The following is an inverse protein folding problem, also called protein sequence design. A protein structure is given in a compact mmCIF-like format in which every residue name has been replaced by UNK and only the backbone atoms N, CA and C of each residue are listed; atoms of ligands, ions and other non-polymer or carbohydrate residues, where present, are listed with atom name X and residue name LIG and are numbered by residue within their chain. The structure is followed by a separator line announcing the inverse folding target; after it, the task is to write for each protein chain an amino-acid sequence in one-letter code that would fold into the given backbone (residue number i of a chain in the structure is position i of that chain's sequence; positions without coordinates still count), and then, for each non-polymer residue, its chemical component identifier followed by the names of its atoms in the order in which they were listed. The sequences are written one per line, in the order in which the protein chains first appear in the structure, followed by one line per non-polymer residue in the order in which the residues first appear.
data_IF_666196564616
#
_entry.id   IF_666196564616
#
_cell.length_a   1.000
_cell.length_b   1.000
_cell.length_c   1.000
_cell.angle_alpha   90.00
_cell.angle_beta   90.00
_cell.angle_gamma   90.00
#
_symmetry.space_group_name_H-M   'P 1'
#
loop_
_entity.id
_entity.type
_entity.pdbx_description
1 polymer ?
#
# COMPACT_ATOMS: atom_id res chain seq x y z
N UNK A 1 -5.47 -19.80 -6.70
CA UNK A 1 -4.68 -18.66 -5.56
C UNK A 1 -6.42 -17.64 -5.29
N UNK A 2 -6.51 -17.98 -4.05
CA UNK A 2 -8.20 -17.49 -3.73
C UNK A 2 -7.49 -16.01 -3.40
N UNK A 3 -8.70 -15.26 -3.44
CA UNK A 3 -8.14 -13.50 -2.81
C UNK A 3 -7.27 -13.36 -1.52
N UNK A 4 -7.52 -14.34 -0.69
CA UNK A 4 -6.91 -13.93 0.40
C UNK A 4 -5.29 -14.25 0.20
N UNK A 5 -4.85 -15.17 -0.34
CA UNK A 5 -3.67 -15.90 -1.23
C UNK A 5 -2.85 -14.64 -1.55
N UNK A 6 -4.02 -14.08 -2.62
CA UNK A 6 -3.43 -13.03 -3.47
C UNK A 6 -3.23 -11.85 -2.69
N UNK A 7 -4.22 -11.63 -1.43
CA UNK A 7 -3.61 -10.52 -0.72
C UNK A 7 -2.43 -10.48 0.02
N UNK A 8 -1.99 -11.48 1.03
CA UNK A 8 -0.82 -12.13 1.66
C UNK A 8 0.49 -11.84 0.31
N UNK A 9 0.37 -12.46 -1.04
CA UNK A 9 1.52 -12.46 -1.81
C UNK A 9 1.79 -10.84 -2.21
N UNK A 10 1.03 -9.96 -2.13
CA UNK A 10 0.72 -8.58 -2.84
C UNK A 10 1.15 -7.86 -1.88
N UNK A 11 0.44 -8.62 -0.42
CA UNK A 11 1.72 -8.05 0.88
C UNK A 11 2.81 -7.58 1.11
N UNK A 12 3.21 -8.50 0.93
CA UNK A 12 5.06 -9.36 1.25
C UNK A 12 5.00 -8.12 -0.16
N UNK A 13 5.52 -8.27 -1.03
CA UNK A 13 5.76 -7.18 -2.14
C UNK A 13 5.81 -6.23 -1.96
N UNK A 14 4.59 -5.74 -1.63
CA UNK A 14 4.47 -4.29 -1.54
C UNK A 14 5.27 -3.83 0.44
N UNK A 15 5.03 -4.64 1.37
CA UNK A 15 6.31 -4.49 2.22
C UNK A 15 7.91 -3.98 1.74
N UNK A 16 8.27 -5.30 1.14
CA UNK A 16 9.41 -5.09 0.58
C UNK A 16 9.91 -3.67 -0.40
N UNK A 17 8.78 -3.63 -1.32
CA UNK A 17 9.13 -2.23 -2.12
C UNK A 17 8.93 -1.07 -1.28
N UNK A 18 8.57 -0.70 0.16
CA UNK A 18 8.34 0.54 0.60
C UNK A 18 9.44 0.11 1.80
N UNK A 19 9.65 -0.88 2.56
CA UNK A 19 10.31 -0.90 3.47
C UNK A 19 11.31 -1.89 3.38
N UNK A 20 12.50 -2.00 2.54
CA UNK A 20 13.58 -2.53 2.59
C UNK A 20 14.18 -3.08 3.65
N UNK A 21 14.75 -2.64 4.48
CA UNK A 21 14.80 -2.62 5.72
C UNK A 21 13.86 -3.41 6.91
N UNK A 22 12.71 -3.90 6.41
CA UNK A 22 11.77 -4.48 7.11
C UNK A 22 10.72 -3.83 7.77
N UNK A 23 9.87 -4.36 7.47
CA UNK A 23 8.29 -3.73 7.96
C UNK A 23 8.29 -4.17 9.57
N UNK A 24 7.37 -3.36 10.30
CA UNK A 24 7.09 -3.68 11.77
C UNK A 24 5.65 -4.17 10.96
N UNK A 25 5.39 -5.37 12.25
CA UNK A 25 3.72 -5.97 12.20
C UNK A 25 2.43 -4.87 12.08
N UNK A 26 2.68 -4.00 12.55
CA UNK A 26 1.88 -3.26 12.83
C UNK A 26 1.13 -2.45 11.09
N UNK A 27 2.65 -2.40 10.51
CA UNK A 27 2.82 -1.83 8.89
C UNK A 27 2.24 -2.76 8.01
N UNK A 28 2.60 -4.00 8.34
CA UNK A 28 1.97 -5.29 7.03
C UNK A 28 0.51 -5.36 7.47
N UNK A 29 0.13 -5.07 8.89
CA UNK A 29 -1.29 -5.46 9.25
C UNK A 29 -2.17 -4.40 7.80
N UNK A 30 -1.53 -3.49 8.30
CA UNK A 30 -2.04 -2.13 7.66
C UNK A 30 -2.46 -2.02 6.16
N UNK A 31 -0.86 -3.01 5.84
CA UNK A 31 -1.05 -3.15 4.12
C UNK A 31 -1.98 -3.88 3.22
N UNK A 32 -1.79 -5.24 4.33
CA UNK A 32 -2.40 -6.55 4.06
C UNK A 32 -4.24 -5.26 4.50
N UNK A 33 -4.55 -5.16 5.15
CA UNK A 33 -6.09 -4.98 5.09
C UNK A 33 -6.51 -3.98 3.85
N UNK A 34 -5.45 -2.90 3.52
CA UNK A 34 -5.64 -2.29 2.70
C UNK A 34 -5.50 -2.91 1.14
N UNK A 35 -4.75 -3.93 0.69
CA UNK A 35 -4.50 -4.99 -0.11
C UNK A 35 -5.88 -5.34 -0.65
N UNK A 36 -6.03 -5.81 0.78
CA UNK A 36 -7.11 -6.74 0.40
C UNK A 36 -8.61 -5.97 0.44
N UNK A 37 -8.93 -4.78 0.65
CA UNK A 37 -9.86 -4.20 -0.14
C UNK A 37 -9.40 -3.49 -1.35
N UNK A 38 -8.45 -3.63 -1.46
CA UNK A 38 -8.19 -2.96 -3.27
C UNK A 38 -8.32 -4.10 -3.61
N UNK A 39 -8.38 -5.18 -3.82
CA UNK A 39 -8.54 -6.88 -4.58
C UNK A 39 -10.07 -6.71 -4.46
N UNK A 40 -10.84 -6.49 -3.30
CA UNK A 40 -12.69 -6.88 -3.74
C UNK A 40 -12.95 -5.23 -4.28
N UNK A 41 -12.60 -4.23 -4.40
CA UNK A 41 -12.58 -3.38 -5.18
C UNK A 41 -12.34 -3.32 -6.89
N UNK A 42 -11.51 -4.93 -7.29
CA UNK A 42 -11.24 -4.84 -8.44
C UNK A 42 -10.03 -4.33 -8.88
N UNK A 43 -9.18 -3.41 -8.25
CA UNK A 43 -7.95 -3.20 -8.40
C UNK A 43 -6.18 -3.80 -7.91
N UNK A 44 -6.95 -4.99 -7.39
CA UNK A 44 -5.72 -5.45 -6.81
C UNK A 44 -4.63 -6.75 -7.59
N UNK A 45 -4.50 -6.40 -9.49
CA UNK A 45 -4.13 -7.15 -10.39
C UNK A 45 -2.62 -6.61 -10.13
N UNK A 46 -2.49 -5.40 -9.78
CA UNK A 46 -0.70 -4.89 -10.63
C UNK A 46 -0.36 -4.51 -9.53
N UNK A 47 0.98 -5.09 -9.23
CA UNK A 47 2.07 -4.44 -7.95
C UNK A 47 2.09 -3.18 -8.08
N UNK A 48 2.48 -2.60 -9.51
CA UNK A 48 3.44 -1.35 -9.77
C UNK A 48 2.53 -0.29 -8.96
N UNK A 49 0.82 -0.58 -9.46
CA UNK A 49 -0.15 0.40 -9.55
C UNK A 49 -0.05 -0.08 -8.00
N UNK A 50 -0.54 -0.94 -7.26
CA UNK A 50 -0.66 -0.64 -5.83
C UNK A 50 0.29 0.15 -5.07
N UNK A 51 1.19 -0.29 -5.15
CA UNK A 51 3.08 0.42 -4.34
C UNK A 51 2.90 2.30 -4.84
N UNK A 52 2.51 2.34 -5.97
CA UNK A 52 2.03 3.77 -6.18
C UNK A 52 0.65 4.18 -5.52
N UNK A 53 -0.57 4.02 -5.78
CA UNK A 53 -1.31 4.23 -4.83
C UNK A 53 -1.41 4.47 -3.36
N UNK A 54 -0.25 3.38 -2.80
CA UNK A 54 -0.30 3.56 -1.01
C UNK A 54 0.99 4.72 -1.05
N UNK A 55 2.20 5.12 -1.97
CA UNK A 55 2.91 6.10 -1.78
C UNK A 55 2.22 7.44 -1.58
N UNK A 56 0.83 7.41 -2.68
CA UNK A 56 -0.01 8.46 -3.29
C UNK A 56 -0.71 9.09 -1.35
N UNK A 57 -1.25 7.90 -1.33
CA UNK A 57 -2.29 8.05 0.27
C UNK A 57 -1.73 8.13 1.27
N UNK A 58 -0.05 7.85 1.08
CA UNK A 58 1.11 8.23 2.35
C UNK A 58 1.64 9.82 2.42
N UNK A 59 1.82 10.49 1.21
CA UNK A 59 2.52 11.21 1.00
C UNK A 59 1.65 12.46 1.43
N UNK A 60 2.03 13.03 2.08
CA UNK A 60 1.40 13.99 3.27
C UNK A 60 1.68 15.77 2.10
N UNK A 61 2.39 15.39 0.99
CA UNK A 61 2.25 17.08 0.32
C UNK A 61 1.08 17.67 -0.14
N UNK A 62 0.21 16.65 0.01
CA UNK A 62 -1.28 18.28 -0.35
C UNK A 62 -1.50 19.02 0.60
N UNK A 63 -1.40 18.38 2.21
CA UNK A 63 -1.31 19.41 2.67
C UNK A 63 -0.31 20.26 2.95
N UNK A 64 0.82 20.14 3.06
CA UNK A 64 2.03 20.97 3.43
C UNK A 64 2.39 21.53 2.20
N UNK A 65 2.13 21.51 1.54
CA UNK A 65 2.23 22.44 -0.16
C UNK A 65 1.30 23.34 0.54
N UNK A 66 -0.41 23.21 0.85
CA UNK A 66 -1.23 24.00 1.07
C UNK A 66 -1.30 24.98 2.25
N UNK A 67 -0.44 24.83 3.14
CA UNK A 67 -0.49 24.91 4.32
C UNK A 67 0.62 26.09 4.38
N UNK A 68 1.85 25.88 3.63
CA UNK A 68 3.25 26.86 3.30
C UNK A 68 3.75 27.17 2.60
N UNK A 69 2.87 26.88 1.30
CA UNK A 69 3.16 27.42 0.15
C UNK A 69 2.29 28.77 -0.36
N UNK A 70 2.02 30.23 0.52
CA UNK A 70 1.96 31.41 0.44
C UNK A 70 3.00 32.40 0.82
#
# INVERSE_FOLDING_TARGET
MTGDEQARTLTTELCARIQPDGADVGTVLRVYDWVRASIGAGEGGDIERLARMWQEQQSPDDWMLRAFGD
#
